data_IF_929174481742
#
_entry.id   IF_929174481742
#
_cell.length_a   1.000
_cell.length_b   1.000
_cell.length_c   1.000
_cell.angle_alpha   90.00
_cell.angle_beta   90.00
_cell.angle_gamma   90.00
#
_symmetry.space_group_name_H-M   'P 1'
#
loop_
_entity.id
_entity.type
_entity.pdbx_description
1 polymer ?
#
# COMPACT_ATOMS: atom_id res chain seq x y z
N UNK A 1 -12.50 -16.05 -9.77
CA UNK A 1 -12.64 -14.91 -10.30
C UNK A 1 -11.32 -13.98 -9.78
N UNK A 2 -10.25 -13.84 -10.78
CA UNK A 2 -8.83 -13.37 -10.36
C UNK A 2 -8.83 -11.97 -11.39
N UNK A 3 -8.61 -10.56 -11.25
CA UNK A 3 -8.77 -9.56 -11.72
C UNK A 3 -7.06 -9.10 -11.32
N UNK A 4 -6.09 -9.15 -12.54
CA UNK A 4 -5.10 -8.30 -12.35
C UNK A 4 -4.71 -6.93 -12.84
N UNK A 5 -3.99 -5.73 -12.03
CA UNK A 5 -3.86 -4.64 -12.87
C UNK A 5 -1.69 -4.69 -12.11
N UNK A 6 -1.59 -3.61 -13.46
CA UNK A 6 -0.31 -3.51 -12.99
C UNK A 6 0.02 -2.59 -12.62
N UNK A 7 1.01 -1.81 -11.59
CA UNK A 7 1.20 -0.74 -10.77
C UNK A 7 2.37 -0.46 -11.45
N UNK A 8 2.56 0.78 -11.21
CA UNK A 8 4.03 1.57 -11.70
C UNK A 8 4.08 2.46 -10.48
N UNK A 9 5.23 2.28 -9.53
CA UNK A 9 5.54 3.34 -8.60
C UNK A 9 6.70 4.46 -8.91
N UNK A 10 6.60 5.29 -7.81
CA UNK A 10 7.80 6.36 -7.92
C UNK A 10 9.30 5.90 -7.82
N UNK A 11 10.03 6.23 -8.82
CA UNK A 11 11.22 5.82 -9.11
C UNK A 11 11.17 4.38 -10.77
N UNK A 12 10.32 4.08 -10.74
CA UNK A 12 9.68 3.31 -12.43
C UNK A 12 9.72 1.72 -11.97
N UNK A 13 9.71 1.90 -10.62
CA UNK A 13 9.36 0.11 -10.48
C UNK A 13 7.88 -0.20 -11.06
N UNK A 14 7.61 -1.75 -11.37
CA UNK A 14 6.38 -2.01 -11.56
C UNK A 14 6.04 -3.13 -10.74
N UNK A 15 4.62 -3.56 -10.42
CA UNK A 15 3.93 -4.42 -9.68
C UNK A 15 3.06 -5.28 -9.96
N UNK A 16 2.73 -6.02 -10.18
CA UNK A 16 1.43 -6.83 -10.12
C UNK A 16 0.19 -7.01 -9.16
N UNK A 17 -1.23 -6.24 -8.99
CA UNK A 17 -1.79 -6.41 -7.54
C UNK A 17 -2.86 -6.97 -8.27
N UNK A 18 -3.29 -7.80 -7.37
CA UNK A 18 -4.34 -9.52 -8.02
C UNK A 18 -5.45 -8.85 -6.41
N UNK A 19 -6.93 -9.11 -7.41
CA UNK A 19 -8.04 -8.63 -6.84
C UNK A 19 -8.57 -10.29 -6.80
N UNK A 20 -9.09 -10.86 -5.88
CA UNK A 20 -9.42 -12.27 -6.05
C UNK A 20 -11.15 -11.79 -5.38
N UNK A 21 -12.26 -12.41 -6.17
CA UNK A 21 -13.74 -12.25 -6.03
C UNK A 21 -13.98 -10.85 -5.78
N UNK A 22 -13.56 -9.69 -6.88
CA UNK A 22 -13.48 -8.36 -6.06
C UNK A 22 -12.78 -7.33 -5.39
N UNK A 23 -11.70 -8.34 -4.54
CA UNK A 23 -11.38 -7.82 -3.10
C UNK A 23 -9.70 -7.88 -3.52
N UNK A 24 -9.33 -6.97 -3.09
CA UNK A 24 -7.91 -6.80 -2.74
C UNK A 24 -6.99 -7.90 -2.04
N UNK A 25 -6.29 -8.43 -3.04
CA UNK A 25 -5.71 -9.54 -1.87
C UNK A 25 -4.21 -9.24 -1.58
N UNK A 26 -3.32 -8.96 -2.83
CA UNK A 26 -1.74 -9.03 -2.33
C UNK A 26 -1.13 -8.19 -4.31
N UNK A 27 -0.02 -7.78 -3.63
CA UNK A 27 1.01 -7.79 -5.04
C UNK A 27 2.04 -8.61 -4.88
N UNK A 28 2.75 -8.92 -6.27
CA UNK A 28 3.40 -10.23 -6.71
C UNK A 28 4.30 -10.78 -5.62
N UNK A 29 4.91 -9.35 -4.75
CA UNK A 29 6.20 -9.61 -3.76
C UNK A 29 6.06 -8.60 -2.71
N UNK A 30 4.75 -7.83 -2.65
CA UNK A 30 4.54 -6.71 -1.62
C UNK A 30 3.29 -6.76 -0.65
N UNK A 31 3.11 -6.18 0.03
CA UNK A 31 1.67 -6.07 0.70
C UNK A 31 1.23 -4.70 0.10
N UNK A 32 -0.34 -4.83 -0.44
CA UNK A 32 -0.92 -3.35 -0.96
C UNK A 32 -1.47 -2.65 0.49
N UNK A 33 -1.43 -0.98 0.40
CA UNK A 33 -2.53 -0.31 1.26
C UNK A 33 -2.68 0.64 0.60
N UNK A 34 -4.17 1.01 0.86
CA UNK A 34 -4.47 2.34 0.65
C UNK A 34 -4.86 3.14 1.57
N UNK A 35 -5.39 4.59 1.36
CA UNK A 35 -5.26 5.68 1.74
C UNK A 35 -6.88 5.99 1.18
N UNK A 36 -7.60 6.09 2.49
CA UNK A 36 -9.14 7.46 2.18
C UNK A 36 -9.30 7.65 3.40
N UNK A 37 -9.64 9.69 3.35
CA UNK A 37 -9.96 9.99 4.11
C UNK A 37 -8.99 10.09 5.03
N UNK A 38 -7.82 10.36 4.78
CA UNK A 38 -6.41 10.23 6.06
C UNK A 38 -6.29 9.12 6.86
N UNK A 39 -7.30 8.01 6.10
CA UNK A 39 -6.81 6.94 7.06
C UNK A 39 -6.21 5.32 6.26
N UNK A 40 -5.48 4.93 6.84
CA UNK A 40 -4.82 3.81 5.77
C UNK A 40 -6.13 2.67 6.01
N UNK A 41 -6.18 1.99 5.06
CA UNK A 41 -6.80 0.79 5.15
C UNK A 41 -5.71 -0.55 4.61
N UNK A 42 -5.78 -1.51 5.09
CA UNK A 42 -5.14 -2.86 4.51
C UNK A 42 -5.82 -4.24 4.49
N UNK A 43 -5.43 -5.08 3.74
CA UNK A 43 -6.34 -6.36 3.60
C UNK A 43 -5.57 -7.17 4.95
N UNK A 44 -6.56 -7.77 5.40
CA UNK A 44 -5.67 -8.99 6.58
C UNK A 44 -4.86 -9.66 6.07
N UNK A 45 -4.14 -10.09 7.39
CA UNK A 45 -2.97 -11.41 6.42
C UNK A 45 -3.80 -12.08 6.70
N UNK A 46 -3.58 -13.11 6.32
CA UNK A 46 -4.01 -14.86 6.25
C UNK A 46 -2.93 -15.45 6.38
N UNK A 47 -3.26 -16.80 6.29
CA UNK A 47 -2.19 -17.69 6.37
C UNK A 47 -0.92 -18.07 4.77
N UNK A 48 -1.58 -17.70 3.53
CA UNK A 48 -1.15 -17.31 2.50
C UNK A 48 -0.64 -15.85 2.19
N UNK A 49 -0.35 -15.41 3.28
CA UNK A 49 0.62 -14.02 2.78
C UNK A 49 1.42 -13.97 3.51
N UNK A 50 2.66 -14.17 3.43
CA UNK A 50 3.79 -13.85 4.15
C UNK A 50 3.86 -12.69 4.99
N UNK A 51 3.70 -12.71 6.08
CA UNK A 51 4.14 -11.18 6.98
C UNK A 51 5.19 -10.99 6.78
N UNK A 52 5.25 -9.70 6.11
CA UNK A 52 6.94 -8.74 5.44
C UNK A 52 6.56 -8.16 7.00
N UNK A 53 8.33 -7.88 7.49
CA UNK A 53 8.48 -7.05 8.17
C UNK A 53 7.92 -5.93 8.61
N UNK A 54 8.38 -5.27 6.87
CA UNK A 54 8.07 -3.62 6.57
C UNK A 54 6.41 -3.94 6.86
N UNK A 55 5.26 -4.61 6.28
CA UNK A 55 4.02 -5.03 6.65
C UNK A 55 3.81 -4.48 8.72
N UNK A 56 4.38 -5.02 9.21
CA UNK A 56 4.19 -4.87 10.54
C UNK A 56 4.86 -3.48 11.25
N UNK A 57 6.18 -3.01 10.81
CA UNK A 57 7.02 -2.12 11.26
C UNK A 57 5.75 -0.59 10.52
N UNK A 58 5.21 -1.20 9.37
CA UNK A 58 4.13 0.20 8.75
C UNK A 58 3.40 0.59 9.70
N UNK A 59 3.02 -0.83 10.38
CA UNK A 59 1.29 -0.23 11.48
C UNK A 59 1.90 0.25 12.73
N UNK A 60 2.95 -0.23 13.29
CA UNK A 60 3.40 0.23 14.05
C UNK A 60 3.74 1.67 13.96
N UNK A 61 4.26 2.51 12.66
CA UNK A 61 4.71 3.91 12.67
C UNK A 61 3.11 4.64 12.41
N UNK A 62 2.17 4.02 11.77
CA UNK A 62 1.28 4.74 11.94
C UNK A 62 0.45 5.10 13.01
N UNK A 63 0.72 3.84 13.78
CA UNK A 63 0.22 4.49 15.23
C UNK A 63 0.88 5.29 16.14
N UNK A 64 1.97 5.65 16.03
CA UNK A 64 3.36 6.37 16.47
C UNK A 64 2.92 7.93 15.88
N UNK A 65 2.61 8.16 14.80
CA UNK A 65 2.47 9.44 14.05
C UNK A 65 1.13 9.68 13.89
N UNK A 66 0.51 9.18 14.81
CA UNK A 66 -1.27 8.92 14.85
C UNK A 66 -2.15 9.34 13.61
N UNK A 67 -1.67 8.06 12.73
CA UNK A 67 -2.42 8.11 11.55
C UNK A 67 -3.51 7.07 11.52
N UNK A 68 -4.62 6.50 11.69
CA UNK A 68 -5.55 6.22 11.73
C UNK A 68 -5.42 4.80 10.83
N UNK A 69 -5.12 3.13 11.27
CA UNK A 69 -5.17 2.31 10.12
C UNK A 69 -6.13 1.72 10.71
N UNK A 70 -6.77 0.42 9.77
CA UNK A 70 -7.84 -0.35 9.66
C UNK A 70 -7.31 -1.60 8.76
N UNK A 71 -7.43 -2.52 9.15
CA UNK A 71 -7.26 -3.81 8.52
C UNK A 71 -8.87 -4.41 8.33
N UNK A 72 -8.98 -4.66 7.04
CA UNK A 72 -10.39 -5.14 6.74
C UNK A 72 -10.17 -5.92 4.91
N UNK A 73 -11.46 -6.07 4.82
CA UNK A 73 -11.31 -6.57 3.15
C UNK A 73 -11.80 -5.61 2.55
N UNK A 74 -11.41 -5.19 1.32
CA UNK A 74 -10.73 -3.55 0.73
C UNK A 74 -11.45 -4.50 -0.82
N UNK A 75 -12.47 -3.78 -1.34
CA UNK A 75 -13.06 -3.92 -2.18
C UNK A 75 -12.39 -3.41 -3.57
N UNK A 76 -12.47 -3.89 -5.18
CA UNK A 76 -11.57 -3.43 -6.25
C UNK A 76 -12.17 -1.92 -6.09
N UNK A 77 -13.27 -1.65 -5.97
CA UNK A 77 -13.70 -0.48 -5.97
C UNK A 77 -13.30 0.79 -5.37
N UNK A 78 -13.14 0.54 -4.28
CA UNK A 78 -12.64 1.05 -3.07
C UNK A 78 -10.84 1.24 -3.23
N UNK A 79 -10.26 0.47 -3.77
CA UNK A 79 -8.70 0.23 -4.32
C UNK A 79 -8.62 1.69 -5.51
N UNK A 80 -9.97 1.04 -6.85
CA UNK A 80 -9.51 2.17 -7.61
C UNK A 80 -9.79 3.92 -7.04
N UNK A 81 -10.57 3.96 -6.43
CA UNK A 81 -11.11 5.25 -5.40
C UNK A 81 -10.40 5.70 -4.45
N UNK A 82 -9.36 5.08 -4.35
CA UNK A 82 -8.52 6.03 -3.41
C UNK A 82 -7.56 7.25 -3.34
N UNK A 83 -7.46 8.18 -2.31
CA UNK A 83 -6.63 8.86 -2.27
C UNK A 83 -5.00 8.66 -2.33
N UNK A 84 -5.19 7.44 -1.86
CA UNK A 84 -3.14 6.96 -2.37
C UNK A 84 -3.04 5.79 -2.29
N UNK A 85 -2.40 4.73 -3.12
CA UNK A 85 -2.35 3.32 -3.23
C UNK A 85 -0.62 3.28 -2.77
N UNK A 86 -0.48 2.39 -1.70
CA UNK A 86 1.41 2.22 -1.83
C UNK A 86 1.86 0.53 -1.69
N UNK A 87 2.65 0.21 -1.33
CA UNK A 87 3.21 -0.96 -1.19
C UNK A 87 4.52 -0.99 -0.32
N UNK A 88 4.40 -2.22 1.22
CA UNK A 88 5.35 -2.25 1.73
C UNK A 88 6.00 -3.95 1.51
N UNK A 89 7.06 -3.93 1.28
CA UNK A 89 7.65 -4.77 0.70
C UNK A 89 8.28 -5.41 2.24
N UNK A 90 9.30 -6.47 2.04
CA UNK A 90 10.38 -7.39 3.54
C UNK A 90 11.66 -5.86 2.76
N UNK A 91 11.96 -5.80 1.61
CA UNK A 91 13.20 -4.93 0.83
C UNK A 91 13.53 -3.48 1.07
N UNK A 92 11.99 -2.98 0.85
CA UNK A 92 12.06 -1.83 0.00
C UNK A 92 11.22 -0.53 0.85
N UNK A 93 10.84 -1.32 1.79
CA UNK A 93 9.84 -0.27 3.05
C UNK A 93 8.78 0.26 2.26
N UNK A 94 8.35 1.19 2.26
CA UNK A 94 7.13 1.67 1.24
C UNK A 94 7.70 2.59 -0.02
N UNK A 95 6.66 1.98 -1.06
CA UNK A 95 6.59 2.64 -2.43
C UNK A 95 5.18 2.88 -2.81
N UNK A 96 4.88 4.22 -3.39
CA UNK A 96 4.18 5.22 -3.94
C UNK A 96 3.98 4.35 -5.29
N UNK A 97 2.61 4.17 -5.21
CA UNK A 97 1.65 3.94 -6.60
C UNK A 97 1.18 5.16 -7.09
N UNK A 98 1.99 5.12 -8.31
CA UNK A 98 1.63 6.73 -9.18
C UNK A 98 0.79 6.25 -10.66
N UNK A 99 0.85 5.14 -11.03
CA UNK A 99 -0.31 4.93 -12.13
C UNK A 99 -0.89 3.45 -11.96
N UNK A 100 -1.61 2.90 -12.08
CA UNK A 100 -2.57 2.00 -12.26
C UNK A 100 -2.85 1.94 -14.13
N UNK A 101 -2.26 0.18 -14.74
CA UNK A 101 -2.58 0.20 -16.25
C UNK A 101 -2.30 1.10 -17.15
N UNK A 102 -1.16 2.29 -16.69
CA UNK A 102 -0.69 3.15 -17.75
C UNK A 102 -1.32 4.42 -17.08
N UNK A 103 -2.44 4.65 -16.88
CA UNK A 103 -3.52 5.78 -16.34
C UNK A 103 -3.14 6.10 -14.79
N UNK A 104 -2.34 7.46 -14.11
CA UNK A 104 -2.69 8.14 -12.99
C UNK A 104 -2.96 7.99 -12.23
N UNK A 105 -3.01 7.30 -11.16
CA UNK A 105 -3.84 7.47 -9.65
C UNK A 105 -3.38 8.15 -8.63
N UNK A 106 -4.78 9.11 -8.51
CA UNK A 106 -4.41 9.74 -7.82
C UNK A 106 -4.56 10.96 -8.59
N UNK A 107 -3.33 12.20 -8.02
CA UNK A 107 -2.66 13.07 -9.04
C UNK A 107 -1.48 12.67 -9.55
N UNK A 108 -1.28 11.27 -9.69
CA UNK A 108 -0.03 11.02 -10.26
C UNK A 108 1.44 11.20 -9.50
N UNK A 109 0.97 11.43 -8.18
CA UNK A 109 2.48 11.61 -7.51
C UNK A 109 1.87 10.61 -5.62
N UNK A 110 3.20 10.60 -5.25
CA UNK A 110 3.25 10.33 -3.58
C UNK A 110 2.53 11.46 -2.68
N UNK A 111 0.86 10.89 -1.97
CA UNK A 111 0.30 11.08 -1.21
C UNK A 111 0.98 11.91 0.28
N UNK A 112 0.29 13.12 0.67
CA UNK A 112 0.68 13.38 2.20
C UNK A 112 0.43 12.20 3.15
N UNK A 113 0.11 11.18 3.50
CA UNK A 113 -0.26 10.18 4.09
C UNK A 113 1.09 9.54 3.88
N UNK A 114 1.50 8.63 2.90
CA UNK A 114 2.73 8.11 2.05
C UNK A 114 3.90 8.89 2.55
N UNK A 115 3.95 9.70 2.13
CA UNK A 115 5.06 10.99 2.71
C UNK A 115 5.29 10.86 4.48
N UNK A 116 4.28 10.86 4.86
CA UNK A 116 4.35 10.92 6.55
C UNK A 116 4.85 9.79 7.16
N UNK A 117 4.56 8.63 6.51
CA UNK A 117 5.14 7.12 6.68
C UNK A 117 6.13 6.55 6.44
N UNK A 118 6.36 7.40 5.04
CA UNK A 118 8.25 6.87 4.59
C UNK A 118 8.92 7.85 5.52
N UNK A 119 8.87 9.25 5.67
CA UNK A 119 9.41 10.06 6.68
C UNK A 119 10.08 9.63 8.04
N UNK A 120 8.42 8.68 8.34
CA UNK A 120 9.01 8.35 9.70
C UNK A 120 9.64 6.77 9.34
N UNK A 121 9.83 5.50 8.32
CA UNK A 121 10.85 4.96 8.30
C UNK A 121 12.33 5.56 7.96
N UNK A 122 12.09 6.28 7.51
CA UNK A 122 13.57 7.23 7.30
C UNK A 122 14.58 7.90 8.65
N UNK A 123 13.63 8.18 9.55
CA UNK A 123 14.09 8.63 10.78
C UNK A 123 14.42 7.35 11.41
N UNK A 124 13.33 6.82 11.95
CA UNK A 124 14.01 5.19 12.62
C UNK A 124 15.21 4.33 11.99
N UNK A 125 15.06 4.57 10.20
CA UNK A 125 15.82 3.49 9.93
C UNK A 125 17.40 4.60 10.06
N UNK A 126 17.67 6.14 10.37
CA UNK A 126 19.02 6.65 10.82
C UNK A 126 18.98 6.79 11.96
N UNK A 127 18.39 6.15 13.43
CA UNK A 127 18.14 6.25 14.77
C UNK A 127 19.30 5.50 15.37
#
# INVERSE_FOLDING_TARGET
>A
NVLMRQLAMDHGAVETVMFRNGYLTEASASNVMIVRDGRILAPPKDNLILPGITYDATHELARAIGVPIEVRAISHAETMGADEMWLSSSTKEVLAVTSVDGAPFGNGSPGPVFRRVWEAFQARKNA
#
